data_IF_977792560130
#
_entry.id   IF_977792560130
#
_cell.length_a   1.000
_cell.length_b   1.000
_cell.length_c   1.000
_cell.angle_alpha   90.00
_cell.angle_beta   90.00
_cell.angle_gamma   90.00
#
_symmetry.space_group_name_H-M   'P 1'
#
loop_
_entity.id
_entity.type
_entity.pdbx_description
1 polymer ?
#
# COMPACT_ATOMS: atom_id res chain seq x y z
N UNK A 1 -44.40 28.20 -55.10
CA UNK A 1 -44.52 27.13 -54.53
C UNK A 1 -43.13 26.79 -54.38
N UNK A 2 -42.57 27.61 -52.77
CA UNK A 2 -41.53 26.76 -52.20
C UNK A 2 -42.07 25.26 -51.48
N UNK A 3 -40.72 24.37 -51.49
CA UNK A 3 -40.85 23.17 -50.44
C UNK A 3 -40.58 23.70 -48.79
N UNK A 4 -40.95 23.06 -48.09
CA UNK A 4 -40.47 22.64 -46.62
C UNK A 4 -39.33 21.88 -46.71
N UNK A 5 -38.27 22.50 -45.63
CA UNK A 5 -36.75 21.53 -45.90
C UNK A 5 -37.05 21.22 -44.31
N UNK A 6 -37.28 19.69 -44.22
CA UNK A 6 -37.28 19.55 -42.81
C UNK A 6 -35.61 19.23 -42.32
N UNK A 7 -35.43 19.67 -41.22
CA UNK A 7 -34.31 19.70 -40.72
C UNK A 7 -34.30 18.80 -39.53
N UNK A 8 -33.15 17.93 -39.65
CA UNK A 8 -33.52 16.73 -38.84
C UNK A 8 -32.37 16.84 -37.36
N UNK A 9 -32.90 17.09 -36.53
CA UNK A 9 -32.26 17.74 -35.06
C UNK A 9 -31.80 16.81 -34.93
N UNK A 10 -30.50 16.12 -35.12
CA UNK A 10 -29.75 15.17 -34.21
C UNK A 10 -29.38 14.85 -32.72
N UNK A 11 -30.09 14.85 -31.49
CA UNK A 11 -29.71 15.06 -30.35
C UNK A 11 -28.54 13.90 -30.32
N UNK A 12 -27.27 14.10 -29.98
CA UNK A 12 -25.75 13.36 -29.58
C UNK A 12 -26.32 13.54 -28.03
N UNK A 13 -26.89 12.54 -27.41
CA UNK A 13 -26.70 12.39 -25.79
C UNK A 13 -24.95 11.85 -25.46
N UNK A 14 -24.50 12.77 -25.30
CA UNK A 14 -23.47 12.66 -24.71
C UNK A 14 -23.44 12.10 -22.99
N UNK A 15 -23.47 10.61 -22.98
CA UNK A 15 -22.97 10.46 -22.01
C UNK A 15 -21.80 10.37 -21.36
N UNK A 16 -21.44 11.25 -20.74
CA UNK A 16 -20.40 11.36 -19.77
C UNK A 16 -20.27 10.78 -18.29
N UNK A 17 -19.63 9.44 -18.33
CA UNK A 17 -19.89 9.07 -17.60
C UNK A 17 -18.87 8.96 -16.73
N UNK A 18 -19.64 9.56 -15.31
CA UNK A 18 -18.60 10.01 -14.10
C UNK A 18 -17.54 8.92 -13.54
N UNK A 19 -16.54 9.56 -13.98
CA UNK A 19 -15.19 8.61 -13.85
C UNK A 19 -15.34 8.60 -11.74
N UNK A 20 -16.08 7.31 -11.34
CA UNK A 20 -15.66 7.98 -10.02
C UNK A 20 -14.38 7.44 -9.66
N UNK A 21 -13.59 8.18 -8.65
CA UNK A 21 -12.42 8.49 -8.19
C UNK A 21 -12.08 7.18 -7.72
N UNK A 22 -11.94 6.12 -7.79
CA UNK A 22 -11.36 5.05 -7.06
C UNK A 22 -11.16 5.53 -5.95
N UNK A 23 -11.72 5.10 -5.06
CA UNK A 23 -11.60 4.78 -3.23
C UNK A 23 -10.07 4.33 -3.11
N UNK A 24 -9.40 4.70 -2.16
CA UNK A 24 -8.23 4.59 -2.04
C UNK A 24 -8.22 3.15 -1.40
N UNK A 25 -7.20 2.10 -1.83
CA UNK A 25 -7.27 0.46 -1.13
C UNK A 25 -7.22 0.13 0.03
N UNK A 26 -7.30 1.69 0.83
CA UNK A 26 -7.04 1.31 2.64
C UNK A 26 -8.04 2.95 2.59
N UNK A 27 -8.44 3.39 3.70
CA UNK A 27 -8.61 4.34 4.69
C UNK A 27 -7.77 4.86 5.39
N UNK A 28 -7.64 6.44 5.38
CA UNK A 28 -7.02 6.99 6.33
C UNK A 28 -7.60 6.94 7.70
N UNK A 29 -6.66 6.91 9.24
CA UNK A 29 -7.11 6.70 10.79
C UNK A 29 -6.28 6.44 11.37
N UNK A 30 -6.90 5.89 12.25
CA UNK A 30 -6.11 5.39 13.87
C UNK A 30 -5.73 3.79 13.27
N UNK A 31 -4.93 3.38 13.32
CA UNK A 31 -4.81 1.61 13.09
C UNK A 31 -3.67 1.36 13.88
N UNK A 32 -3.99 -0.13 14.05
CA UNK A 32 -3.38 -1.24 14.66
C UNK A 32 -2.43 -2.05 13.81
N UNK A 33 -1.21 -2.28 13.90
CA UNK A 33 -0.52 -2.89 13.12
C UNK A 33 0.31 -3.97 13.64
N UNK A 34 -0.14 -5.44 13.47
CA UNK A 34 1.08 -6.79 14.12
C UNK A 34 2.33 -6.78 13.04
N UNK A 35 3.41 -6.39 13.42
CA UNK A 35 4.90 -6.95 12.20
C UNK A 35 4.99 -8.42 12.85
N UNK A 36 5.21 -9.21 12.39
CA UNK A 36 5.40 -10.85 12.47
C UNK A 36 6.80 -11.18 11.82
N UNK A 37 7.75 -11.38 12.37
CA UNK A 37 9.21 -11.59 11.78
C UNK A 37 9.43 -13.02 11.64
N UNK A 38 8.97 -13.88 10.56
CA UNK A 38 8.30 -15.56 10.71
C UNK A 38 9.63 -16.28 10.59
N UNK A 39 10.47 -16.12 9.59
CA UNK A 39 12.59 -16.72 9.68
C UNK A 39 13.30 -15.23 9.62
N UNK A 40 14.70 -15.54 10.25
CA UNK A 40 14.93 -16.76 11.22
C UNK A 40 14.77 -16.78 12.53
N UNK A 41 14.52 -15.54 12.67
CA UNK A 41 14.34 -15.63 14.41
C UNK A 41 12.47 -14.89 14.55
N UNK A 42 11.85 -15.88 15.21
CA UNK A 42 10.16 -15.31 14.94
C UNK A 42 10.40 -13.88 16.00
N UNK A 43 9.77 -13.21 15.99
CA UNK A 43 9.44 -11.85 16.62
C UNK A 43 8.17 -11.20 16.30
N UNK A 44 7.19 -10.53 17.10
CA UNK A 44 6.13 -10.20 16.86
C UNK A 44 6.09 -8.80 17.62
N UNK A 45 5.80 -7.54 16.76
CA UNK A 45 5.65 -6.30 17.02
C UNK A 45 4.19 -5.93 16.88
N UNK A 46 3.14 -5.45 17.86
CA UNK A 46 1.81 -4.57 17.86
C UNK A 46 2.27 -2.95 17.85
N UNK A 47 1.72 -2.37 16.78
CA UNK A 47 2.33 -0.81 17.26
C UNK A 47 0.71 0.03 16.54
N UNK A 48 0.53 0.87 17.42
CA UNK A 48 -0.86 1.87 16.60
C UNK A 48 -0.25 3.17 16.19
N UNK A 49 -0.67 3.57 15.11
CA UNK A 49 0.05 5.00 14.54
C UNK A 49 -1.17 5.47 13.91
N UNK A 50 -1.39 6.71 13.56
CA UNK A 50 -2.09 7.16 12.36
C UNK A 50 -1.45 6.87 11.22
N UNK A 51 -2.62 7.10 10.72
CA UNK A 51 -2.14 6.93 8.60
C UNK A 51 -2.75 7.77 7.99
N UNK A 52 -1.88 8.87 7.36
CA UNK A 52 -2.30 10.02 6.77
C UNK A 52 -2.33 9.33 5.61
N UNK A 53 -3.80 10.82 4.60
CA UNK A 53 -3.95 10.17 3.45
C UNK A 53 -2.78 10.16 2.52
N UNK A 54 -1.67 10.90 2.54
CA UNK A 54 -0.50 11.09 2.24
C UNK A 54 0.56 9.46 2.37
N UNK A 55 0.35 8.89 3.79
CA UNK A 55 0.65 7.52 3.62
C UNK A 55 0.18 6.41 3.70
N UNK A 56 -1.11 6.76 3.02
CA UNK A 56 -1.59 5.89 1.98
C UNK A 56 -1.32 5.78 0.54
N UNK A 57 -1.04 6.97 0.44
CA UNK A 57 -0.59 7.14 -1.05
C UNK A 57 0.88 6.70 -1.15
N UNK A 58 1.73 6.56 -0.32
CA UNK A 58 3.06 6.13 0.18
C UNK A 58 3.02 5.07 -0.21
N UNK A 59 2.36 3.92 0.49
CA UNK A 59 2.19 2.50 1.26
C UNK A 59 1.27 2.04 -0.36
N UNK A 60 0.53 2.47 -1.28
CA UNK A 60 0.23 2.28 -2.54
C UNK A 60 1.22 2.44 -4.13
N UNK A 61 1.85 3.40 -3.48
CA UNK A 61 2.71 3.60 -4.39
C UNK A 61 4.27 2.54 -4.06
N UNK A 62 4.46 1.83 -3.79
CA UNK A 62 5.32 1.26 -3.02
C UNK A 62 6.17 1.25 -1.87
N UNK A 63 6.13 0.17 -0.76
CA UNK A 63 6.34 0.81 0.64
C UNK A 63 8.32 0.67 0.63
N UNK A 64 8.46 1.68 1.27
CA UNK A 64 9.98 1.93 1.52
C UNK A 64 9.77 2.98 2.77
N UNK A 65 11.21 2.86 3.39
CA UNK A 65 11.42 3.30 4.86
C UNK A 65 12.63 4.16 4.66
N UNK A 66 12.90 5.05 5.68
CA UNK A 66 14.04 5.97 5.97
C UNK A 66 15.53 5.11 5.71
N UNK A 67 15.45 3.56 5.79
CA UNK A 67 16.93 2.38 5.83
C UNK A 67 16.87 2.30 4.24
N UNK A 68 15.96 1.78 3.67
CA UNK A 68 15.99 1.47 2.50
C UNK A 68 15.08 2.21 1.31
N UNK A 69 15.57 2.21 0.27
CA UNK A 69 15.32 2.86 -0.79
C UNK A 69 14.82 1.66 -1.82
N UNK A 70 13.46 1.49 -1.93
CA UNK A 70 12.58 0.36 -2.92
C UNK A 70 11.79 0.85 -4.01
N UNK A 71 12.37 0.05 -5.04
CA UNK A 71 11.95 -0.40 -6.64
C UNK A 71 10.93 -1.44 -6.70
N UNK A 72 9.69 -1.01 -7.10
CA UNK A 72 8.44 -2.07 -7.13
C UNK A 72 8.47 -2.02 -8.87
N UNK A 73 9.19 -2.55 -9.83
CA UNK A 73 8.26 -3.21 -11.43
C UNK A 73 6.77 -3.77 -11.11
N UNK A 74 6.91 -4.87 -10.42
CA UNK A 74 5.21 -5.38 -9.68
C UNK A 74 4.94 -4.37 -8.80
N UNK A 75 3.59 -4.13 -8.86
CA UNK A 75 3.04 -3.05 -7.54
C UNK A 75 1.52 -3.45 -7.95
N UNK A 76 0.75 -4.07 -7.58
CA UNK A 76 -0.42 -4.50 -7.55
C UNK A 76 -1.53 -3.86 -6.20
N UNK A 77 -2.28 -3.04 -6.45
CA UNK A 77 -3.12 -3.26 -5.51
C UNK A 77 -4.79 -2.98 -5.94
N UNK A 78 -5.08 -3.86 -6.73
CA UNK A 78 -6.24 -3.94 -6.65
C UNK A 78 -7.58 -5.12 -6.80
N UNK A 79 -8.58 -5.23 -6.73
CA UNK A 79 -10.07 -6.35 -6.01
C UNK A 79 -9.41 -6.97 -4.55
N UNK A 80 -9.07 -6.16 -3.82
CA UNK A 80 -8.67 -6.29 -2.79
C UNK A 80 -7.63 -7.49 -2.46
N UNK A 81 -6.70 -7.38 -3.41
CA UNK A 81 -5.37 -8.07 -3.66
C UNK A 81 -3.92 -7.21 -3.65
N UNK A 82 -2.83 -7.63 -3.26
CA UNK A 82 -1.55 -7.11 -3.20
C UNK A 82 -0.54 -7.96 -3.42
N UNK A 83 0.03 -7.66 -4.63
CA UNK A 83 1.18 -8.35 -5.22
C UNK A 83 2.55 -7.54 -5.16
N UNK A 84 3.44 -7.29 -4.31
CA UNK A 84 4.52 -6.33 -5.08
C UNK A 84 5.89 -7.30 -5.12
N UNK A 85 6.71 -7.12 -6.04
CA UNK A 85 7.88 -7.48 -6.89
C UNK A 85 8.92 -6.68 -6.96
N UNK A 86 10.15 -6.31 -6.19
CA UNK A 86 10.73 -5.64 -6.37
C UNK A 86 12.60 -5.64 -5.67
N UNK A 87 13.27 -4.64 -5.87
CA UNK A 87 14.30 -4.49 -5.07
C UNK A 87 14.54 -3.53 -4.40
N UNK A 88 15.24 -3.47 -3.10
CA UNK A 88 15.88 -2.68 -2.09
C UNK A 88 16.89 -2.36 -1.86
N UNK A 89 17.49 -1.15 -1.99
CA UNK A 89 18.58 -0.65 -1.64
C UNK A 89 18.58 0.13 -0.24
N UNK A 90 20.15 -0.53 0.51
CA UNK A 90 19.77 -0.13 1.89
C UNK A 90 20.80 1.56 1.38
N UNK A 91 21.51 2.30 2.52
CA UNK A 91 22.01 3.60 2.44
C UNK A 91 23.65 3.36 2.33
N UNK A 92 24.03 1.89 2.49
CA UNK A 92 25.33 0.95 2.57
C UNK A 92 25.23 -0.06 1.21
N UNK A 93 24.40 0.22 0.49
CA UNK A 93 24.65 -0.25 -1.44
C UNK A 93 24.31 -1.66 -1.09
N UNK A 94 23.76 -2.24 0.12
CA UNK A 94 23.36 -3.49 0.04
C UNK A 94 22.25 -3.59 -0.77
N UNK A 95 21.94 -4.76 -1.44
CA UNK A 95 20.80 -4.67 -2.58
C UNK A 95 20.17 -5.86 -1.84
N UNK A 96 18.90 -6.05 -1.79
CA UNK A 96 18.07 -7.10 -1.57
C UNK A 96 16.82 -7.18 -2.26
N UNK A 97 15.89 -8.63 -2.47
CA UNK A 97 15.62 -8.53 -3.80
C UNK A 97 13.95 -9.12 -2.38
N UNK A 98 12.69 -8.43 -3.15
CA UNK A 98 11.52 -8.67 -2.19
C UNK A 98 10.86 -8.94 -3.23
N UNK A 99 9.75 -9.85 -2.16
CA UNK A 99 8.26 -10.34 -3.28
C UNK A 99 7.03 -9.95 -1.40
N UNK A 100 6.44 -9.38 -2.22
CA UNK A 100 4.94 -9.69 -1.10
C UNK A 100 3.55 -10.02 -1.48
N UNK A 101 2.93 -10.62 -1.08
CA UNK A 101 1.74 -10.68 -1.32
C UNK A 101 0.83 -10.75 -0.38
N UNK A 102 -0.61 -10.67 -0.31
CA UNK A 102 -1.86 -10.36 0.68
C UNK A 102 -3.05 -9.92 -0.10
N UNK A 103 -3.71 -9.21 0.95
CA UNK A 103 -5.13 -8.81 0.83
C UNK A 103 -5.47 -7.54 1.49
N UNK A 104 -6.30 -6.86 1.22
CA UNK A 104 -6.61 -5.62 1.63
C UNK A 104 -8.30 -5.28 1.56
N UNK A 105 -9.01 -4.95 2.69
CA UNK A 105 -10.52 -4.43 2.81
C UNK A 105 -9.78 -2.42 2.89
N UNK A 106 -11.00 -1.78 2.44
CA UNK A 106 -10.87 -0.10 3.25
C UNK A 106 -10.03 -0.05 4.43
N UNK A 107 -10.49 -1.30 5.51
CA UNK A 107 -10.28 -0.99 6.94
C UNK A 107 -9.74 -2.29 7.18
N UNK A 108 -8.76 -2.93 6.45
CA UNK A 108 -7.98 -4.34 6.69
C UNK A 108 -6.69 -4.75 6.03
N UNK A 109 -5.53 -4.46 6.21
CA UNK A 109 -4.62 -5.33 5.05
C UNK A 109 -3.72 -6.12 6.08
N UNK A 110 -3.29 -7.61 4.88
CA UNK A 110 -2.76 -8.48 5.24
C UNK A 110 -1.25 -8.44 4.53
N UNK A 111 -0.28 -8.45 4.67
CA UNK A 111 1.20 -8.66 3.59
C UNK A 111 2.09 -9.75 4.10
N UNK A 112 2.32 -10.89 3.47
CA UNK A 112 3.68 -11.56 3.94
C UNK A 112 4.44 -10.93 2.98
N UNK A 113 6.26 -10.99 3.27
CA UNK A 113 7.03 -10.23 2.82
C UNK A 113 8.28 -11.48 2.78
N UNK A 114 8.77 -11.81 1.65
CA UNK A 114 9.85 -12.41 1.83
C UNK A 114 11.25 -11.49 1.32
N UNK A 115 12.11 -11.54 1.67
CA UNK A 115 13.45 -10.76 1.63
C UNK A 115 14.18 -11.79 1.51
N UNK A 116 15.12 -11.72 -0.20
CA UNK A 116 16.17 -12.38 -0.19
C UNK A 116 17.61 -11.73 -0.14
N UNK A 117 18.71 -11.88 0.60
CA UNK A 117 19.58 -11.48 0.53
C UNK A 117 20.80 -12.57 0.43
N UNK A 118 21.80 -12.16 -0.55
CA UNK A 118 23.11 -12.62 -0.65
C UNK A 118 23.99 -12.61 0.71
N UNK A 119 24.49 -13.55 1.66
CA UNK A 119 25.66 -13.24 2.66
C UNK A 119 26.65 -14.53 2.37
N UNK A 120 27.80 -14.23 2.10
CA UNK A 120 28.96 -15.42 2.04
C UNK A 120 28.78 -16.30 1.27
N UNK A 121 27.98 -15.96 0.25
CA UNK A 121 27.51 -16.77 -1.07
C UNK A 121 26.45 -17.75 -0.81
N UNK A 122 25.52 -17.31 0.15
CA UNK A 122 24.90 -17.91 0.82
C UNK A 122 23.33 -17.49 0.31
N UNK A 123 21.96 -17.75 -0.01
CA UNK A 123 21.13 -17.34 -0.22
C UNK A 123 19.97 -17.65 1.32
N UNK A 124 20.51 -16.25 1.79
CA UNK A 124 19.40 -15.64 3.36
C UNK A 124 17.81 -15.59 3.01
N UNK A 125 16.76 -16.21 2.98
CA UNK A 125 15.75 -15.62 2.79
C UNK A 125 15.66 -15.36 4.50
N UNK A 126 15.00 -14.25 4.34
CA UNK A 126 13.53 -13.88 5.72
C UNK A 126 12.48 -13.50 5.04
N UNK A 127 11.44 -13.96 6.52
CA UNK A 127 10.17 -13.85 5.76
C UNK A 127 9.42 -12.50 7.12
N UNK A 128 8.97 -12.12 6.62
CA UNK A 128 7.74 -11.29 7.49
C UNK A 128 6.18 -11.28 7.65
N UNK A 129 5.24 -11.12 7.88
CA UNK A 129 4.18 -10.87 7.50
C UNK A 129 3.55 -9.54 8.83
N UNK A 130 2.84 -8.63 7.98
CA UNK A 130 1.75 -7.45 8.83
C UNK A 130 0.64 -8.05 8.56
N UNK A 131 -0.16 -7.65 9.74
CA UNK A 131 -1.57 -7.68 9.99
C UNK A 131 -2.20 -6.31 10.48
N UNK A 132 -2.68 -5.49 9.69
CA UNK A 132 -3.56 -3.99 10.34
C UNK A 132 -4.56 -4.29 10.02
N UNK A 133 -5.28 -3.25 10.52
CA UNK A 133 -6.63 -2.90 10.91
C UNK A 133 -7.01 -1.56 11.00
N UNK A 134 -8.15 -0.81 11.08
CA UNK A 134 -8.42 0.59 11.32
C UNK A 134 -9.39 0.36 12.67
N UNK A 135 -8.72 1.15 13.63
CA UNK A 135 -9.31 1.04 15.10
C UNK A 135 -10.20 2.36 15.44
N UNK A 136 -10.16 3.45 14.51
CA UNK A 136 -10.83 4.79 14.42
C UNK A 136 -10.91 5.88 13.15
N UNK A 137 -11.27 6.35 13.55
CA UNK A 137 -11.25 7.68 12.47
C UNK A 137 -10.48 8.50 13.15
N UNK A 138 -10.62 8.93 14.43
CA UNK A 138 -9.59 9.94 14.95
C UNK A 138 -8.64 9.24 15.61
N UNK A 139 -7.65 9.91 15.06
CA UNK A 139 -5.62 9.57 15.75
C UNK A 139 -5.79 10.29 17.34
N UNK A 140 -5.45 9.59 18.31
CA UNK A 140 -4.74 10.01 19.53
C UNK A 140 -3.94 11.09 19.87
N UNK A 141 -4.37 12.43 20.07
CA UNK A 141 -3.48 13.36 20.88
C UNK A 141 -1.87 12.93 20.96
N UNK A 142 -1.06 13.26 20.18
CA UNK A 142 0.49 13.17 20.25
C UNK A 142 0.99 12.76 21.71
N UNK A 143 1.55 11.64 22.43
CA UNK A 143 1.91 11.50 23.68
C UNK A 143 2.81 12.38 23.82
N UNK A 144 2.36 13.46 25.14
CA UNK A 144 3.52 14.33 25.66
C UNK A 144 4.33 13.38 26.42
N UNK A 145 5.59 13.30 25.35
CA UNK A 145 6.71 12.45 26.62
C UNK A 145 7.21 13.28 27.60
N UNK A 146 6.85 12.81 28.39
CA UNK A 146 7.05 13.13 30.14
C UNK A 146 8.71 13.19 30.02
N UNK A 147 9.09 14.23 30.13
CA UNK A 147 10.71 14.79 30.73
C UNK A 147 11.14 14.01 31.34
N UNK A 148 11.79 12.60 31.56
CA UNK A 148 12.53 12.14 33.02
C UNK A 148 14.11 12.74 32.54
#
# INVERSE_FOLDING_TARGET
>A
MPRPTVSLILAAALSAGAAQAAQPPIQPGYWESTNKLLSPIKQSKTERRCITPADVDKFVSGPSNRHYACTYPTKVFAGGKIALKGTCVSKKGHRVAVKGAGAYTPTSFTLTAEIATEFLGLDITGKASTDAHRIGDVCPPPETKGEN
#
